data_IF_648622168122
#
_entry.id   IF_648622168122
#
_cell.length_a   1.000
_cell.length_b   1.000
_cell.length_c   1.000
_cell.angle_alpha   90.00
_cell.angle_beta   90.00
_cell.angle_gamma   90.00
#
_symmetry.space_group_name_H-M   'P 1'
#
loop_
_entity.id
_entity.type
_entity.pdbx_description
1 polymer ?
#
# COMPACT_ATOMS: atom_id res chain seq x y z
N UNK A 1 5.43 -6.37 4.70
CA UNK A 1 4.79 -5.06 4.55
C UNK A 1 3.33 -5.59 3.82
N UNK A 2 2.10 -4.42 4.46
CA UNK A 2 1.14 -4.55 3.38
C UNK A 2 0.89 -3.38 2.94
N UNK A 3 -0.01 -3.16 1.57
CA UNK A 3 -0.24 -1.83 1.21
C UNK A 3 -1.77 -2.32 0.89
N UNK A 4 -2.35 -1.04 1.15
CA UNK A 4 -4.38 -1.54 1.09
C UNK A 4 -4.58 -0.07 0.73
N UNK A 5 -5.61 -0.43 -0.34
CA UNK A 5 -6.31 1.52 -0.60
C UNK A 5 -6.91 2.15 0.37
N UNK A 6 -6.57 3.04 0.89
CA UNK A 6 -7.72 3.31 1.95
C UNK A 6 -9.42 4.20 1.25
N UNK A 7 -9.17 5.22 0.34
CA UNK A 7 -10.02 5.65 -0.51
C UNK A 7 -9.62 5.93 -1.73
N UNK A 8 -10.01 6.19 -2.57
CA UNK A 8 -10.35 6.84 -3.71
C UNK A 8 -11.34 8.33 -3.83
N UNK A 9 -10.73 9.13 -4.70
CA UNK A 9 -11.27 10.29 -5.04
C UNK A 9 -12.37 9.93 -5.39
N UNK A 10 -14.17 10.59 -5.41
CA UNK A 10 -14.86 10.75 -5.95
C UNK A 10 -15.07 11.38 -7.70
N UNK A 11 -14.18 12.16 -7.71
CA UNK A 11 -14.08 12.90 -8.87
C UNK A 11 -12.22 13.04 -9.39
N UNK A 12 -11.92 13.66 -10.40
CA UNK A 12 -10.44 13.73 -10.64
C UNK A 12 -9.76 14.97 -9.75
N UNK A 13 -8.90 14.91 -9.24
CA UNK A 13 -8.33 15.71 -8.56
C UNK A 13 -7.19 16.22 -9.28
N UNK A 14 -6.27 16.14 -10.28
CA UNK A 14 -5.04 16.39 -10.71
C UNK A 14 -5.36 17.03 -12.23
N UNK A 15 -5.85 17.50 -13.07
CA UNK A 15 -5.84 16.80 -14.63
C UNK A 15 -7.50 15.67 -14.66
N UNK A 16 -7.43 14.55 -14.90
CA UNK A 16 -8.12 13.69 -15.44
C UNK A 16 -7.44 12.59 -14.36
N UNK A 17 -6.79 12.90 -13.56
CA UNK A 17 -6.47 11.55 -13.01
C UNK A 17 -6.83 11.57 -11.12
N UNK A 18 -7.89 10.47 -10.55
CA UNK A 18 -8.13 10.46 -9.51
C UNK A 18 -6.73 9.88 -8.55
N UNK A 19 -7.25 10.60 -7.51
CA UNK A 19 -6.32 10.41 -6.28
C UNK A 19 -6.73 9.06 -5.01
N UNK A 20 -6.00 8.28 -5.10
CA UNK A 20 -6.20 6.89 -4.38
C UNK A 20 -5.03 7.17 -3.20
N UNK A 21 -5.43 6.96 -1.77
CA UNK A 21 -4.70 7.20 -0.82
C UNK A 21 -4.74 5.68 -0.42
N UNK A 22 -3.24 5.44 -0.15
CA UNK A 22 -2.74 3.91 0.15
C UNK A 22 -2.26 4.45 1.45
N UNK A 23 -2.43 3.48 2.33
CA UNK A 23 -1.48 2.76 3.31
C UNK A 23 -0.88 1.67 3.52
N UNK A 24 0.50 2.21 4.13
CA UNK A 24 1.71 1.26 4.00
C UNK A 24 1.59 1.24 5.90
N UNK A 25 1.78 -0.53 5.51
CA UNK A 25 1.86 -0.81 7.29
C UNK A 25 3.50 -2.07 7.24
N UNK A 26 4.38 -1.39 7.35
CA UNK A 26 5.85 -2.17 7.87
C UNK A 26 5.59 -3.31 9.12
N UNK A 27 6.44 -4.50 8.95
CA UNK A 27 6.58 -5.36 9.90
C UNK A 27 7.40 -4.77 10.68
N UNK A 28 8.01 -3.95 11.00
CA UNK A 28 8.80 -3.71 12.11
C UNK A 28 9.30 -1.96 11.60
N UNK A 29 9.87 -1.23 12.45
CA UNK A 29 10.70 0.15 12.45
C UNK A 29 11.40 -0.15 11.28
N UNK A 30 12.72 -0.74 11.38
CA UNK A 30 13.67 -0.50 10.51
C UNK A 30 13.29 -0.69 9.08
N UNK A 31 12.02 -1.54 8.39
CA UNK A 31 11.13 -1.84 7.50
C UNK A 31 10.78 -0.57 7.20
N UNK A 32 9.77 0.20 8.03
CA UNK A 32 9.57 1.71 7.99
C UNK A 32 10.03 2.26 7.84
N UNK A 33 11.53 2.72 7.91
CA UNK A 33 12.56 3.88 8.14
C UNK A 33 12.94 3.49 6.14
N UNK A 34 13.24 1.74 5.61
CA UNK A 34 13.40 1.76 4.41
C UNK A 34 12.22 2.14 3.13
N UNK A 35 11.02 1.69 3.81
CA UNK A 35 10.24 2.33 3.03
C UNK A 35 9.62 3.72 2.92
N UNK A 36 10.18 4.55 4.15
CA UNK A 36 9.73 6.04 3.80
C UNK A 36 10.89 6.54 2.83
N UNK A 37 12.20 5.80 3.11
CA UNK A 37 13.27 5.83 1.93
C UNK A 37 13.11 6.29 0.98
N UNK A 38 12.17 5.66 0.56
CA UNK A 38 11.23 5.22 -1.28
C UNK A 38 10.29 6.32 -1.31
N UNK A 39 9.83 6.65 -0.23
CA UNK A 39 8.66 7.23 -0.90
C UNK A 39 8.80 8.98 -1.22
N UNK A 40 7.51 9.57 -1.90
CA UNK A 40 8.38 10.91 -2.27
C UNK A 40 7.51 11.63 -1.00
N UNK A 41 7.95 13.23 -1.16
CA UNK A 41 7.93 13.88 0.26
C UNK A 41 6.18 13.90 0.37
N UNK A 42 5.99 14.37 1.37
CA UNK A 42 4.27 14.79 1.71
C UNK A 42 3.60 13.65 1.90
N UNK A 43 4.28 12.23 2.62
CA UNK A 43 3.96 11.22 3.45
C UNK A 43 3.67 11.37 4.78
N UNK A 44 2.21 10.70 5.08
CA UNK A 44 2.33 10.85 6.66
C UNK A 44 2.40 9.55 7.68
N UNK A 45 3.22 9.91 8.63
CA UNK A 45 3.56 8.61 9.08
C UNK A 45 3.43 8.79 10.49
N UNK A 46 2.90 7.64 11.26
CA UNK A 46 2.37 7.11 12.13
C UNK A 46 3.71 7.47 13.40
N UNK A 47 3.08 7.80 14.90
CA UNK A 47 3.68 8.27 15.55
C UNK A 47 4.99 7.02 16.16
N UNK A 48 4.41 5.62 15.97
CA UNK A 48 5.34 4.44 15.89
C UNK A 48 6.15 4.01 14.67
N UNK A 49 6.02 4.73 13.95
CA UNK A 49 7.11 4.93 12.01
C UNK A 49 6.43 3.33 11.12
N UNK A 50 5.18 2.68 11.96
CA UNK A 50 4.85 1.77 11.29
C UNK A 50 3.95 1.62 10.12
N UNK A 51 3.08 3.12 9.86
CA UNK A 51 2.19 3.06 9.37
C UNK A 51 2.30 4.72 8.14
N UNK A 52 2.42 4.13 7.13
CA UNK A 52 3.28 5.50 5.91
C UNK A 52 1.48 5.88 5.24
N UNK A 53 1.16 6.77 5.06
CA UNK A 53 -0.11 7.64 4.29
C UNK A 53 0.58 8.08 3.21
N UNK A 54 -0.14 8.10 1.81
CA UNK A 54 0.60 8.53 0.54
C UNK A 54 -0.20 8.28 -0.06
N UNK A 55 -0.51 9.57 -1.20
CA UNK A 55 -1.25 9.14 -2.14
C UNK A 55 -0.65 8.99 -3.53
N UNK A 56 -1.52 8.39 -4.45
CA UNK A 56 -1.19 8.32 -5.99
C UNK A 56 -2.13 8.45 -7.17
N UNK A 57 -1.68 9.12 -8.18
CA UNK A 57 -2.52 10.02 -9.20
C UNK A 57 -2.96 9.15 -10.36
N UNK A 58 -4.06 8.15 -10.50
CA UNK A 58 -3.93 7.30 -11.78
C UNK A 58 -5.37 7.57 -12.88
N UNK A 59 -5.35 7.47 -14.04
CA UNK A 59 -6.34 7.92 -14.86
C UNK A 59 -7.15 6.77 -14.89
N UNK A 60 -6.89 5.71 -14.40
CA UNK A 60 -7.63 4.63 -14.52
C UNK A 60 -7.96 3.79 -12.79
N UNK A 61 -8.94 4.55 -12.03
CA UNK A 61 -8.96 3.92 -10.77
C UNK A 61 -9.47 2.47 -10.45
N UNK A 62 -10.37 2.13 -11.24
CA UNK A 62 -11.10 0.88 -10.97
C UNK A 62 -10.10 0.14 -11.17
N UNK A 63 -9.37 -0.46 -12.81
CA UNK A 63 -8.08 -1.07 -12.50
C UNK A 63 -6.82 -0.85 -11.67
N UNK A 64 -6.58 0.05 -11.61
CA UNK A 64 -5.39 -0.15 -10.51
C UNK A 64 -5.66 -0.53 -8.98
N UNK A 65 -7.42 -0.47 -8.58
CA UNK A 65 -7.54 -1.43 -7.65
C UNK A 65 -7.86 -2.60 -7.28
N UNK A 66 -8.08 -2.64 -8.90
CA UNK A 66 -8.29 -4.46 -9.02
C UNK A 66 -7.20 -4.91 -9.03
N UNK A 67 -6.06 -4.53 -9.53
CA UNK A 67 -4.71 -4.50 -9.58
C UNK A 67 -3.85 -4.91 -8.38
N UNK A 68 -4.37 -3.68 -7.17
CA UNK A 68 -4.09 -3.91 -5.69
C UNK A 68 -4.81 -5.45 -5.28
N UNK A 69 -5.72 -5.00 -5.42
CA UNK A 69 -7.17 -6.48 -4.67
C UNK A 69 -5.85 -8.19 -5.29
N UNK A 70 -6.11 -8.31 -6.57
CA UNK A 70 -5.10 -9.65 -6.80
C UNK A 70 -3.57 -9.93 -5.99
N UNK A 71 -2.59 -8.43 -6.36
CA UNK A 71 -1.71 -8.29 -5.84
C UNK A 71 -1.56 -9.11 -4.11
N UNK A 72 -2.53 -8.25 -4.16
CA UNK A 72 -3.13 -8.68 -2.22
C UNK A 72 -3.38 -10.18 -1.58
N UNK A 73 -4.11 -10.29 -2.84
CA UNK A 73 -4.51 -12.43 -2.66
C UNK A 73 -3.09 -12.79 -2.88
N UNK A 74 -2.11 -12.67 -4.03
CA UNK A 74 -0.96 -13.63 -4.11
C UNK A 74 -0.39 -13.43 -3.08
N UNK A 75 0.09 -12.20 -1.98
CA UNK A 75 0.93 -11.88 -1.32
C UNK A 75 0.36 -12.63 -0.13
N UNK A 76 -1.39 -12.84 0.03
CA UNK A 76 -1.37 -13.88 1.17
C UNK A 76 -1.44 -15.29 1.34
N UNK A 77 -1.78 -15.65 0.08
CA UNK A 77 -1.29 -16.74 -0.68
C UNK A 77 -0.25 -17.57 -0.14
N UNK A 78 1.02 -16.44 -1.08
CA UNK A 78 2.56 -16.92 -0.44
C UNK A 78 2.33 -16.92 0.95
N UNK A 79 2.18 -16.11 1.81
CA UNK A 79 2.44 -16.18 3.20
C UNK A 79 2.06 -17.42 3.79
N UNK A 80 0.70 -17.80 3.70
CA UNK A 80 0.27 -19.13 4.29
C UNK A 80 0.95 -20.31 3.65
N UNK A 81 1.31 -20.32 2.51
CA UNK A 81 2.38 -21.56 2.12
C UNK A 81 3.50 -21.39 2.80
N UNK A 82 4.72 -19.87 3.10
CA UNK A 82 5.59 -20.12 3.94
C UNK A 82 5.28 -19.93 5.46
N UNK A 83 4.70 -19.66 5.85
CA UNK A 83 3.95 -20.22 7.03
C UNK A 83 3.75 -22.10 7.60
N UNK A 84 2.66 -22.12 6.66
CA UNK A 84 2.22 -23.79 6.67
C UNK A 84 3.34 -24.66 6.17
N UNK A 85 4.46 -23.86 5.66
CA UNK A 85 5.20 -24.97 5.12
C UNK A 85 6.67 -25.24 6.35
N UNK A 86 6.31 -24.98 7.63
CA UNK A 86 7.19 -24.73 8.83
C UNK A 86 6.98 -26.91 9.85
N UNK A 87 6.35 -27.04 9.51
CA UNK A 87 6.31 -28.55 9.71
C UNK A 87 6.41 -29.72 8.91
N UNK A 88 8.27 -29.71 9.21
CA UNK A 88 9.18 -30.86 8.84
C UNK A 88 10.35 -31.12 9.59
#
# INVERSE_FOLDING_TARGET
MNIHIESVSEHPVVQDRFEIKLVIRAICIEHGRLILDRLKEGVEVSADGLEMRTSVYVTNPIGFCACMDWRHAQIAERWEVFLGGSSD
#
